data_IF_151437734626
#
_entry.id   IF_151437734626
#
_cell.length_a   1.000
_cell.length_b   1.000
_cell.length_c   1.000
_cell.angle_alpha   90.00
_cell.angle_beta   90.00
_cell.angle_gamma   90.00
#
_symmetry.space_group_name_H-M   'P 1'
#
loop_
_entity.id
_entity.type
_entity.pdbx_description
1 polymer ?
#
# COMPACT_ATOMS: atom_id res chain seq x y z
N UNK A 1 -0.69 13.89 -25.67
CA UNK A 1 -0.47 14.38 -24.57
C UNK A 1 -0.52 14.06 -23.19
N UNK A 2 0.21 13.78 -22.30
CA UNK A 2 0.34 12.87 -21.01
C UNK A 2 -0.59 14.18 -19.93
N UNK A 3 -1.57 13.82 -19.33
CA UNK A 3 -1.76 14.71 -18.49
C UNK A 3 -1.61 14.27 -16.85
N UNK A 4 -1.07 14.53 -15.88
CA UNK A 4 -0.91 14.00 -14.74
C UNK A 4 -1.65 15.67 -13.61
N UNK A 5 -2.15 14.64 -12.49
CA UNK A 5 -2.40 15.39 -11.28
C UNK A 5 -2.43 14.70 -10.48
N UNK A 6 -1.62 15.27 -9.17
CA UNK A 6 -1.39 15.07 -7.76
C UNK A 6 -2.33 15.68 -6.84
N UNK A 7 -3.07 14.54 -5.87
CA UNK A 7 -3.76 15.03 -4.55
C UNK A 7 -2.64 15.40 -3.31
N UNK A 8 -2.68 16.41 -2.72
CA UNK A 8 -2.19 16.91 -1.46
C UNK A 8 -2.02 15.39 -1.08
N UNK A 9 -1.10 15.22 0.19
CA UNK A 9 -0.68 14.45 0.57
C UNK A 9 -1.45 14.24 2.24
N UNK A 10 -2.12 13.51 2.54
CA UNK A 10 -3.46 13.37 3.73
C UNK A 10 -2.88 12.26 4.54
N UNK A 11 -1.98 13.05 5.57
CA UNK A 11 -2.02 11.97 6.93
C UNK A 11 -2.85 11.27 7.77
N UNK A 12 -2.85 10.14 8.36
CA UNK A 12 -3.49 8.98 9.14
C UNK A 12 -2.89 8.37 10.23
N UNK A 13 -3.30 8.41 11.32
CA UNK A 13 -2.93 7.40 12.23
C UNK A 13 -3.90 6.07 11.73
N UNK A 14 -2.83 5.18 12.02
CA UNK A 14 -3.50 3.92 12.14
C UNK A 14 -2.71 2.65 13.08
N UNK A 15 -3.36 2.07 13.85
CA UNK A 15 -2.77 1.37 15.04
C UNK A 15 -1.53 -0.28 13.85
N UNK A 16 -0.82 -0.65 14.56
CA UNK A 16 0.53 -1.49 14.23
C UNK A 16 -0.68 -2.85 13.16
N UNK A 17 -1.84 -3.01 14.09
CA UNK A 17 -2.70 -4.26 13.60
C UNK A 17 -2.95 -3.60 12.44
N UNK A 18 -3.72 -2.94 12.03
CA UNK A 18 -3.73 -1.98 10.93
C UNK A 18 -3.25 -2.14 10.10
N UNK A 19 -2.23 -1.52 9.72
CA UNK A 19 -0.79 -1.41 9.19
C UNK A 19 -0.41 -3.16 8.34
N UNK A 20 -0.40 -4.22 9.50
CA UNK A 20 -0.58 -5.58 8.63
C UNK A 20 -1.51 -5.90 8.25
N UNK A 21 -2.88 -5.61 8.04
CA UNK A 21 -3.70 -5.99 7.88
C UNK A 21 -3.98 -4.98 6.27
N UNK A 22 -3.07 -4.14 6.62
CA UNK A 22 -2.92 -2.87 4.91
C UNK A 22 -1.81 -3.72 3.76
N UNK A 23 -1.23 -4.81 4.57
CA UNK A 23 -0.22 -5.51 3.19
C UNK A 23 -1.24 -6.39 3.09
N UNK A 24 -1.89 -7.47 4.32
CA UNK A 24 -2.46 -8.30 3.20
C UNK A 24 -3.79 -7.80 2.32
N UNK A 25 -4.53 -6.72 2.29
CA UNK A 25 -5.14 -6.24 1.63
C UNK A 25 -4.70 -5.98 0.30
N UNK A 26 -3.27 -5.84 -0.02
CA UNK A 26 -2.71 -5.46 -1.17
C UNK A 26 -2.66 -6.57 -1.79
N UNK A 27 -2.90 -6.71 -3.33
CA UNK A 27 -2.46 -7.53 -4.10
C UNK A 27 -1.24 -8.81 -3.79
N UNK A 28 0.01 -7.78 -3.53
CA UNK A 28 1.13 -8.58 -3.72
C UNK A 28 1.34 -9.82 -2.21
N UNK A 29 0.50 -9.24 -1.46
CA UNK A 29 0.51 -9.33 0.15
C UNK A 29 -0.45 -10.59 0.98
N UNK A 30 -1.46 -10.84 -0.10
CA UNK A 30 -2.85 -11.47 0.36
C UNK A 30 -2.27 -12.72 1.21
N UNK A 31 -2.79 -12.85 2.15
CA UNK A 31 -3.19 -14.44 3.06
C UNK A 31 -3.01 -15.36 1.65
N UNK A 32 -4.06 -15.15 1.40
CA UNK A 32 -4.42 -16.86 0.16
C UNK A 32 -3.08 -16.94 -0.95
N UNK A 33 -2.26 -16.12 -1.03
CA UNK A 33 -0.59 -16.64 -1.85
C UNK A 33 0.45 -16.80 -0.63
N UNK A 34 0.08 -17.08 0.61
CA UNK A 34 1.15 -17.57 1.60
C UNK A 34 0.48 -18.47 2.03
N UNK A 35 1.65 -19.20 2.57
CA UNK A 35 1.24 -20.33 3.57
C UNK A 35 1.10 -19.57 5.28
N UNK A 36 0.30 -20.49 6.07
CA UNK A 36 -0.03 -19.74 6.88
C UNK A 36 1.02 -19.61 7.99
N UNK A 37 2.37 -20.09 7.96
CA UNK A 37 3.25 -20.25 8.75
C UNK A 37 4.15 -18.90 8.03
N UNK A 38 3.82 -18.77 7.12
CA UNK A 38 4.67 -17.31 6.22
C UNK A 38 3.79 -16.11 6.64
N UNK A 39 2.30 -16.19 6.25
CA UNK A 39 1.60 -14.96 6.95
C UNK A 39 2.31 -14.51 8.41
N UNK A 40 1.91 -15.81 9.44
CA UNK A 40 2.20 -15.84 10.85
C UNK A 40 3.53 -14.99 10.80
N UNK A 41 4.13 -15.79 10.10
CA UNK A 41 5.85 -15.11 10.60
C UNK A 41 6.04 -13.68 10.04
N UNK A 42 5.64 -13.18 9.19
CA UNK A 42 5.73 -11.86 8.59
C UNK A 42 4.67 -10.72 9.40
N UNK A 43 3.71 -11.60 10.15
CA UNK A 43 2.69 -10.40 11.18
C UNK A 43 3.62 -10.31 12.26
N UNK A 44 4.80 -11.15 12.96
CA UNK A 44 5.74 -11.07 14.02
C UNK A 44 6.49 -10.18 13.64
N UNK A 45 6.69 -10.44 12.78
CA UNK A 45 8.45 -9.72 12.29
C UNK A 45 7.83 -7.83 11.71
N UNK A 46 7.09 -7.79 11.56
CA UNK A 46 6.24 -6.27 11.46
C UNK A 46 6.22 -5.68 12.67
N UNK A 47 5.24 -6.79 13.77
CA UNK A 47 4.75 -6.44 14.93
C UNK A 47 6.32 -5.96 16.09
N UNK A 48 7.38 -6.88 15.60
CA UNK A 48 8.43 -6.44 16.40
C UNK A 48 9.08 -5.39 15.87
N UNK A 49 9.23 -4.91 14.72
CA UNK A 49 10.05 -3.63 14.20
C UNK A 49 9.64 -2.56 14.03
N UNK A 50 8.27 -2.61 13.17
CA UNK A 50 7.59 -0.95 13.42
C UNK A 50 7.52 -0.65 14.58
N UNK A 51 6.94 -1.05 16.13
CA UNK A 51 7.26 -0.01 17.00
C UNK A 51 8.51 0.81 17.53
N UNK A 52 9.36 0.36 16.77
CA UNK A 52 10.75 0.71 17.13
C UNK A 52 10.88 2.17 16.56
N UNK A 53 10.05 2.59 15.69
CA UNK A 53 10.04 3.98 14.80
C UNK A 53 8.72 4.64 15.12
N UNK A 54 8.11 4.20 16.15
CA UNK A 54 6.57 4.86 17.02
C UNK A 54 6.74 4.62 17.99
N UNK A 55 7.36 5.43 18.42
CA UNK A 55 7.12 5.70 20.11
C UNK A 55 6.07 5.96 20.99
N UNK A 56 4.89 6.34 20.23
CA UNK A 56 3.72 6.85 20.81
C UNK A 56 2.68 5.60 20.46
N UNK A 57 2.95 4.54 19.88
CA UNK A 57 2.21 3.54 19.63
C UNK A 57 1.24 3.65 18.31
N UNK A 58 1.34 4.48 17.78
CA UNK A 58 0.27 5.25 16.92
C UNK A 58 0.90 5.37 15.47
N UNK A 59 1.01 5.12 14.29
CA UNK A 59 1.82 4.78 13.02
C UNK A 59 1.31 6.18 12.37
N UNK A 60 2.01 7.11 11.98
CA UNK A 60 1.39 8.44 11.60
C UNK A 60 2.15 7.97 9.73
N UNK A 61 0.91 7.41 8.93
CA UNK A 61 1.31 7.32 7.28
C UNK A 61 0.66 8.63 6.69
N UNK A 62 0.86 8.74 5.68
CA UNK A 62 0.94 9.44 4.14
C UNK A 62 0.24 9.06 3.18
N UNK A 63 -0.28 9.03 2.83
CA UNK A 63 -1.41 8.62 1.28
C UNK A 63 -1.22 10.06 0.04
N UNK A 64 -0.74 9.41 -0.97
CA UNK A 64 -0.11 10.31 -1.98
C UNK A 64 -1.04 9.44 -3.32
N UNK A 65 -1.79 10.46 -3.94
CA UNK A 65 -2.35 10.09 -5.24
C UNK A 65 -2.37 10.55 -6.27
N UNK A 66 -1.76 10.11 -7.31
CA UNK A 66 -1.23 11.07 -8.57
C UNK A 66 -1.97 9.85 -9.50
N UNK A 67 -2.85 10.59 -10.45
CA UNK A 67 -3.10 10.41 -11.74
C UNK A 67 -2.91 10.92 -12.69
N UNK A 68 -2.69 9.88 -13.51
CA UNK A 68 -1.65 9.71 -14.94
C UNK A 68 -2.37 9.33 -15.78
N UNK A 69 -2.77 10.20 -17.10
CA UNK A 69 -3.74 9.71 -18.15
C UNK A 69 -3.16 9.75 -19.24
N UNK A 70 -3.01 9.02 -19.93
CA UNK A 70 -2.25 8.90 -21.72
C UNK A 70 -3.54 9.08 -22.18
N UNK A 71 -3.89 9.96 -22.79
CA UNK A 71 -4.56 9.62 -24.28
C UNK A 71 -4.42 8.42 -25.13
N UNK A 72 -5.42 7.91 -25.30
CA UNK A 72 -5.01 6.77 -26.29
C UNK A 72 -5.20 6.96 -27.69
N UNK A 73 -4.36 7.59 -28.55
CA UNK A 73 -4.58 7.77 -29.78
C UNK A 73 -4.19 6.60 -31.02
N UNK A 74 -4.12 5.29 -30.34
CA UNK A 74 -3.35 4.23 -31.06
C UNK A 74 -4.83 3.79 -31.77
N UNK A 75 -4.63 4.57 -33.28
CA UNK A 75 -5.24 4.07 -34.04
C UNK A 75 -5.33 2.73 -34.33
N UNK A 76 -6.47 1.99 -34.03
CA UNK A 76 -7.21 0.35 -34.06
C UNK A 76 -6.38 0.15 -35.37
N UNK A 77 -5.40 -0.26 -36.11
CA UNK A 77 -4.96 -1.05 -37.55
C UNK A 77 -6.37 -2.39 -37.89
N UNK A 78 -7.22 -2.08 -38.50
CA UNK A 78 -7.62 -2.95 -38.74
C UNK A 78 -7.13 -4.37 -39.57
N UNK A 79 -6.72 -5.17 -39.08
CA UNK A 79 -6.30 -6.36 -40.13
C UNK A 79 -7.71 -6.65 -41.28
#
# INVERSE_FOLDING_TARGET
>A
MKREKSAKPVSFQQSIDDYVESFHSMNGFTRERMTEEAAHGFDIEVRELVPKYCPDREMELQSVGKVVSSNPTTKCAKL
#
